data_IF_924145045780
#
_entry.id   IF_924145045780
#
_cell.length_a   1.000
_cell.length_b   1.000
_cell.length_c   1.000
_cell.angle_alpha   90.00
_cell.angle_beta   90.00
_cell.angle_gamma   90.00
#
_symmetry.space_group_name_H-M   'P 1'
#
loop_
_entity.id
_entity.type
_entity.pdbx_description
1 polymer ?
#
# COMPACT_ATOMS: atom_id res chain seq x y z
N UNK A 1 -9.35 -24.56 -0.08
CA UNK A 1 -10.68 -23.74 0.34
C UNK A 1 -10.91 -24.29 1.69
N UNK A 2 -11.08 -25.47 1.99
CA UNK A 2 -11.76 -25.91 3.07
C UNK A 2 -10.91 -25.30 4.34
N UNK A 3 -9.58 -25.53 4.37
CA UNK A 3 -8.87 -24.91 5.80
C UNK A 3 -9.18 -23.41 6.19
N UNK A 4 -9.65 -22.72 5.29
CA UNK A 4 -9.99 -21.44 5.35
C UNK A 4 -11.55 -21.21 5.90
N UNK A 5 -12.18 -22.22 5.37
CA UNK A 5 -13.74 -22.05 5.70
C UNK A 5 -13.91 -22.13 7.10
N UNK A 6 -13.01 -23.64 7.53
CA UNK A 6 -12.98 -24.25 8.74
C UNK A 6 -12.30 -23.43 9.71
N UNK A 7 -11.44 -22.24 9.07
CA UNK A 7 -11.07 -21.44 10.01
C UNK A 7 -12.18 -20.18 10.22
N UNK A 8 -12.71 -19.63 9.65
CA UNK A 8 -13.81 -18.74 9.47
C UNK A 8 -15.00 -18.78 10.10
N UNK A 9 -15.11 -20.39 10.58
CA UNK A 9 -16.03 -21.02 11.25
C UNK A 9 -15.73 -20.86 12.33
N UNK A 10 -14.50 -21.17 12.82
CA UNK A 10 -14.15 -20.77 14.37
C UNK A 10 -13.72 -19.44 14.54
N UNK A 11 -13.30 -18.66 14.06
CA UNK A 11 -13.11 -17.12 14.12
C UNK A 11 -13.95 -16.14 15.29
N UNK A 12 -15.40 -16.40 15.37
CA UNK A 12 -15.86 -16.20 16.35
C UNK A 12 -15.65 -16.72 17.96
N UNK A 13 -15.27 -18.18 17.94
CA UNK A 13 -14.58 -18.39 19.44
C UNK A 13 -13.70 -18.24 19.76
N UNK A 14 -12.72 -17.68 19.00
CA UNK A 14 -11.33 -17.06 18.90
C UNK A 14 -11.48 -15.15 19.55
N UNK A 15 -12.56 -14.67 18.99
CA UNK A 15 -13.23 -13.41 19.34
C UNK A 15 -14.00 -13.40 20.77
N UNK A 16 -14.14 -14.58 21.17
CA UNK A 16 -14.98 -14.54 22.66
C UNK A 16 -14.13 -14.23 23.66
N UNK A 17 -12.58 -14.59 23.60
CA UNK A 17 -11.99 -13.93 24.61
C UNK A 17 -11.78 -12.53 24.76
N UNK A 18 -12.05 -12.22 23.50
CA UNK A 18 -11.86 -10.71 23.08
C UNK A 18 -12.91 -9.90 23.14
N UNK A 19 -14.08 -9.53 23.89
CA UNK A 19 -15.69 -9.06 23.72
C UNK A 19 -15.69 -7.67 23.55
N UNK A 20 -14.78 -6.79 24.59
CA UNK A 20 -15.07 -5.79 24.97
C UNK A 20 -13.81 -5.01 23.48
N UNK A 21 -13.29 -6.08 23.15
CA UNK A 21 -12.25 -5.06 21.83
C UNK A 21 -13.32 -5.17 20.57
N UNK A 22 -13.88 -6.37 20.13
CA UNK A 22 -14.71 -6.87 18.95
C UNK A 22 -15.75 -5.73 19.14
N UNK A 23 -16.64 -5.26 20.73
CA UNK A 23 -17.37 -4.37 21.27
C UNK A 23 -17.11 -2.55 20.10
N UNK A 24 -15.85 -2.57 20.57
CA UNK A 24 -15.22 -1.30 20.38
C UNK A 24 -15.44 -1.00 18.74
N UNK A 25 -14.98 -1.98 18.11
CA UNK A 25 -14.89 -2.18 16.37
C UNK A 25 -16.69 -2.25 15.70
N UNK A 26 -17.58 -2.52 16.38
CA UNK A 26 -19.04 -2.25 15.64
C UNK A 26 -19.41 -0.96 15.97
N UNK A 27 -18.59 0.31 17.07
CA UNK A 27 -18.89 1.20 17.26
C UNK A 27 -18.16 2.30 16.04
N UNK A 28 -17.63 1.96 15.25
CA UNK A 28 -17.12 2.42 14.19
C UNK A 28 -15.65 2.19 13.80
N UNK A 29 -15.03 3.05 12.97
CA UNK A 29 -13.22 3.08 12.67
C UNK A 29 -13.07 4.72 12.99
N UNK A 30 -11.31 4.51 13.10
CA UNK A 30 -10.59 5.67 13.26
C UNK A 30 -9.43 5.29 13.69
N UNK A 31 -8.81 5.19 12.12
CA UNK A 31 -7.47 4.39 11.62
C UNK A 31 -6.73 5.49 11.40
N UNK A 32 -5.11 5.05 11.89
CA UNK A 32 -4.41 5.65 12.05
C UNK A 32 -4.20 6.74 10.53
N UNK A 33 -3.50 5.45 9.98
CA UNK A 33 -3.27 5.94 8.49
C UNK A 33 -4.13 5.19 7.07
N UNK A 34 -4.01 5.65 5.90
CA UNK A 34 -4.24 5.14 4.48
C UNK A 34 -3.56 4.25 4.09
N UNK A 35 -3.52 2.99 4.38
CA UNK A 35 -2.32 2.13 3.50
C UNK A 35 -2.36 1.79 2.15
N UNK A 36 -1.88 2.48 0.97
CA UNK A 36 -1.86 1.76 -0.39
C UNK A 36 -0.69 0.94 -0.33
N UNK A 37 -1.20 -0.83 -1.02
CA UNK A 37 -0.11 -1.03 -0.96
C UNK A 37 -0.80 -2.30 -2.56
N UNK A 38 0.36 -3.12 -2.60
CA UNK A 38 0.23 -4.08 -3.51
C UNK A 38 -0.75 -5.10 -2.96
N UNK A 39 -2.50 -5.58 -3.93
CA UNK A 39 -2.74 -6.75 -3.95
C UNK A 39 -1.88 -8.13 -3.83
N UNK A 40 -0.65 -8.05 -3.92
CA UNK A 40 0.14 -9.89 -3.44
C UNK A 40 -0.08 -9.72 -2.57
N UNK A 41 -0.06 -11.27 -2.15
CA UNK A 41 -0.73 -12.32 -0.69
C UNK A 41 0.00 -12.31 -0.27
N UNK A 42 1.61 -12.13 -0.50
CA UNK A 42 3.06 -12.18 1.04
C UNK A 42 2.51 -10.57 1.46
N UNK A 43 2.58 -9.61 0.94
CA UNK A 43 2.13 -7.91 1.56
C UNK A 43 0.86 -8.01 2.56
N UNK A 44 1.52 -7.70 3.72
CA UNK A 44 0.24 -7.83 4.88
C UNK A 44 0.27 -6.54 5.51
N UNK A 45 -0.33 -5.85 5.28
CA UNK A 45 0.19 -4.64 6.25
C UNK A 45 0.09 -4.52 7.51
N UNK A 46 -1.02 -5.20 8.18
CA UNK A 46 -1.10 -5.64 9.12
C UNK A 46 -0.04 -5.95 10.12
N UNK A 47 0.15 -7.52 9.21
CA UNK A 47 1.81 -7.89 9.86
C UNK A 47 2.79 -7.29 9.83
N UNK A 48 3.24 -6.46 9.08
CA UNK A 48 4.20 -5.58 8.44
C UNK A 48 4.00 -4.42 9.57
N UNK A 49 3.35 -3.66 10.21
CA UNK A 49 3.10 -2.38 10.89
C UNK A 49 2.53 -3.08 12.18
N UNK A 50 2.08 -4.37 12.76
CA UNK A 50 1.80 -4.51 14.04
C UNK A 50 0.45 -3.79 14.10
N UNK A 51 -0.11 -2.84 12.87
CA UNK A 51 -1.46 -2.74 13.36
C UNK A 51 -2.55 -4.02 13.41
N UNK A 52 -3.81 -3.32 14.77
CA UNK A 52 -4.66 -4.16 14.84
C UNK A 52 -6.26 -3.66 13.77
N UNK A 53 -7.11 -4.49 14.03
CA UNK A 53 -8.40 -4.70 13.66
C UNK A 53 -8.56 -2.66 13.34
N UNK A 54 -8.74 -2.38 12.49
CA UNK A 54 -9.55 -0.28 12.75
C UNK A 54 -8.37 0.34 13.18
N UNK A 55 -7.30 -0.19 12.84
CA UNK A 55 -6.11 0.73 13.11
C UNK A 55 -5.35 1.21 11.72
N UNK A 56 -5.65 0.28 10.37
CA UNK A 56 -5.63 1.22 8.92
C UNK A 56 -6.68 0.97 8.32
N UNK A 57 -6.47 2.14 7.68
CA UNK A 57 -7.37 2.11 5.85
C UNK A 57 -7.06 1.33 5.31
N UNK A 58 -6.91 0.25 4.30
CA UNK A 58 -6.28 -0.30 3.56
C UNK A 58 -6.93 -0.24 1.73
N UNK A 59 -5.92 0.49 0.94
CA UNK A 59 -6.00 0.17 -0.08
C UNK A 59 -5.16 -0.59 -1.19
N UNK A 60 -5.43 -1.76 -1.54
CA UNK A 60 -4.83 -2.39 -2.61
C UNK A 60 -5.25 -2.88 -3.49
N UNK A 61 -4.07 -2.62 -4.74
CA UNK A 61 -4.36 -2.51 -6.37
C UNK A 61 -3.18 -3.47 -6.79
N UNK A 62 -3.32 -4.40 -7.66
CA UNK A 62 -2.45 -4.80 -8.67
C UNK A 62 -0.46 -3.84 -8.97
N UNK A 63 0.33 -3.85 -7.92
CA UNK A 63 1.51 -3.04 -8.03
C UNK A 63 1.39 -2.03 -7.77
N UNK A 64 0.57 -2.09 -6.35
CA UNK A 64 -0.06 -0.65 -5.64
C UNK A 64 0.12 0.52 -6.79
N UNK A 65 -0.33 0.25 -7.91
CA UNK A 65 -0.77 1.57 -9.03
C UNK A 65 -2.01 2.07 -8.65
N UNK A 66 -2.01 3.53 -8.76
CA UNK A 66 -2.89 4.71 -8.49
C UNK A 66 -3.42 5.32 -10.08
N UNK A 67 -4.75 5.06 -10.68
CA UNK A 67 -4.72 5.93 -11.80
C UNK A 67 -4.97 7.52 -11.32
N UNK A 68 -4.36 8.23 -12.47
CA UNK A 68 -5.02 9.77 -12.64
C UNK A 68 -6.01 10.23 -12.29
N UNK A 69 -6.27 11.09 -11.08
CA UNK A 69 -7.40 11.48 -10.97
C UNK A 69 -8.15 12.38 -12.28
N UNK A 70 -9.40 11.64 -12.31
CA UNK A 70 -10.61 12.70 -12.95
C UNK A 70 -12.18 12.51 -12.43
N UNK A 71 -12.21 14.06 -12.61
CA UNK A 71 -13.36 13.82 -11.47
C UNK A 71 -14.91 13.40 -12.30
N UNK A 72 -14.46 12.82 -13.42
CA UNK A 72 -15.59 12.74 -14.57
C UNK A 72 -16.00 11.38 -14.50
N UNK A 73 -14.90 10.57 -14.26
CA UNK A 73 -15.04 8.98 -14.16
C UNK A 73 -14.07 9.11 -13.05
N UNK A 74 -14.67 9.06 -12.13
CA UNK A 74 -14.13 8.24 -10.58
C UNK A 74 -13.81 7.16 -10.33
N UNK A 75 -12.39 6.92 -9.90
CA UNK A 75 -12.19 5.57 -9.91
C UNK A 75 -12.28 5.14 -8.54
N UNK A 76 -12.43 3.56 -8.40
CA UNK A 76 -12.96 2.73 -6.87
C UNK A 76 -11.55 3.87 -6.17
N UNK A 77 -10.09 3.83 -6.64
CA UNK A 77 -9.08 3.65 -5.81
C UNK A 77 -9.31 5.49 -5.21
N UNK A 78 -9.66 6.07 -6.49
CA UNK A 78 -10.03 8.01 -5.96
C UNK A 78 -10.64 7.82 -4.75
N UNK A 79 -12.00 7.10 -4.74
CA UNK A 79 -13.49 7.00 -3.93
C UNK A 79 -12.73 6.83 -2.68
N UNK A 80 -11.84 5.97 -1.96
CA UNK A 80 -11.47 5.39 -1.48
C UNK A 80 -10.43 6.17 -0.63
N UNK A 81 -9.69 6.71 -1.47
CA UNK A 81 -8.54 7.96 -0.64
C UNK A 81 -9.45 9.20 -0.20
N UNK A 82 -10.52 9.44 -1.15
CA UNK A 82 -11.21 11.11 -0.33
C UNK A 82 -12.01 10.45 0.68
N UNK A 83 -12.73 8.84 0.64
CA UNK A 83 -13.31 8.32 1.95
C UNK A 83 -12.26 8.87 3.43
N UNK A 84 -11.30 8.18 2.87
CA UNK A 84 -9.95 8.05 4.00
C UNK A 84 -9.66 9.26 4.93
N UNK A 85 -9.64 10.58 3.47
CA UNK A 85 -8.56 11.72 4.02
C UNK A 85 -9.86 12.38 4.09
N UNK A 86 -10.75 12.57 3.86
CA UNK A 86 -12.07 13.56 3.59
C UNK A 86 -13.62 13.49 4.59
N UNK A 87 -13.82 12.05 5.04
CA UNK A 87 -14.59 11.26 5.69
C UNK A 87 -13.72 11.20 7.08
N UNK A 88 -13.04 10.15 6.90
CA UNK A 88 -12.24 9.66 8.17
C UNK A 88 -10.84 10.48 8.66
N UNK A 89 -10.58 11.53 8.35
CA UNK A 89 -9.89 12.71 8.63
C UNK A 89 -8.30 11.90 8.60
N UNK A 90 -7.81 10.84 8.23
CA UNK A 90 -7.04 10.37 8.14
C UNK A 90 -5.72 11.04 7.81
N UNK A 91 -4.41 11.47 8.47
CA UNK A 91 -3.85 12.46 8.34
C UNK A 91 -2.41 11.96 7.30
N UNK A 92 -2.24 10.55 7.78
CA UNK A 92 -0.78 9.75 7.11
C UNK A 92 -1.31 8.91 6.15
N UNK A 93 -0.46 8.99 4.81
CA UNK A 93 -0.93 8.15 3.44
C UNK A 93 0.96 7.57 3.25
N UNK A 94 0.48 6.20 3.54
CA UNK A 94 1.72 5.42 3.41
C UNK A 94 1.72 4.49 1.97
N UNK A 95 2.49 5.01 0.91
CA UNK A 95 2.65 3.91 0.04
C UNK A 95 3.30 3.25 -0.02
N UNK A 96 3.27 1.49 0.18
CA UNK A 96 4.30 0.45 0.29
C UNK A 96 4.40 -0.22 -1.01
N UNK A 97 5.64 0.09 -1.27
CA UNK A 97 6.01 -1.04 -3.04
C UNK A 97 6.28 -2.19 -1.98
N UNK A 98 7.36 -3.06 -2.69
CA UNK A 98 8.00 -4.57 -2.21
C UNK A 98 8.70 -4.93 -2.90
N UNK A 99 9.64 -6.14 -2.69
CA UNK A 99 10.40 -6.57 -3.86
C UNK A 99 9.69 -7.54 -4.32
N UNK A 100 10.27 -8.51 -5.36
CA UNK A 100 9.58 -9.21 -5.90
C UNK A 100 7.91 -8.75 -6.82
N UNK A 101 8.06 -7.77 -6.93
CA UNK A 101 6.57 -7.26 -7.35
C UNK A 101 6.03 -7.68 -8.72
N UNK A 102 5.18 -8.35 -8.93
CA UNK A 102 5.03 -9.62 -10.57
C UNK A 102 4.40 -7.76 -11.15
N UNK A 103 3.69 -7.44 -10.93
CA UNK A 103 3.45 -5.91 -11.62
C UNK A 103 4.61 -4.93 -12.12
N UNK A 104 5.30 -4.66 -11.27
CA UNK A 104 6.73 -3.95 -11.61
C UNK A 104 7.14 -4.71 -12.33
N UNK A 105 7.53 -5.92 -12.18
CA UNK A 105 8.73 -6.78 -13.50
C UNK A 105 8.12 -7.28 -14.38
N UNK A 106 6.93 -7.19 -14.27
CA UNK A 106 6.19 -7.63 -15.80
C UNK A 106 6.14 -6.11 -16.66
N UNK A 107 6.42 -4.74 -16.14
CA UNK A 107 7.03 -3.92 -17.52
C UNK A 107 8.48 -3.50 -17.29
N UNK A 108 9.64 -4.10 -16.19
CA UNK A 108 10.87 -4.00 -16.81
C UNK A 108 10.96 -4.85 -17.58
N UNK A 109 10.74 -6.24 -17.29
CA UNK A 109 10.75 -7.16 -18.53
C UNK A 109 10.07 -6.87 -19.96
N UNK A 110 8.81 -6.34 -20.28
CA UNK A 110 8.32 -6.16 -21.23
C UNK A 110 7.39 -7.25 -21.62
N UNK A 111 7.24 -7.76 -20.31
CA UNK A 111 6.24 -9.19 -20.47
C UNK A 111 5.10 -8.90 -21.60
N UNK A 112 4.78 -9.63 -22.10
CA UNK A 112 3.78 -10.05 -23.80
C UNK A 112 2.12 -9.86 -22.43
N UNK A 113 1.60 -8.90 -22.46
CA UNK A 113 0.23 -9.21 -21.72
C UNK A 113 -0.93 -8.83 -22.77
N UNK A 114 -0.77 -9.67 -24.03
CA UNK A 114 -1.89 -9.47 -25.13
C UNK A 114 -2.98 -10.34 -24.44
N UNK A 115 -2.64 -11.55 -23.73
CA UNK A 115 -3.80 -12.47 -23.37
C UNK A 115 -4.32 -11.86 -22.23
N UNK A 116 -3.94 -10.55 -21.67
CA UNK A 116 -4.44 -10.73 -20.04
C UNK A 116 -5.07 -9.13 -20.63
N UNK A 117 -6.07 -8.58 -21.13
CA UNK A 117 -5.68 -6.98 -21.30
C UNK A 117 -6.10 -6.19 -20.13
N UNK A 118 -6.87 -6.63 -19.31
CA UNK A 118 -7.21 -5.88 -17.77
C UNK A 118 -6.07 -5.34 -17.00
N UNK A 119 -4.89 -6.29 -17.24
CA UNK A 119 -3.76 -6.29 -16.36
C UNK A 119 -2.64 -5.54 -17.51
N UNK A 120 -2.50 -5.40 -18.50
CA UNK A 120 -1.98 -4.55 -19.62
C UNK A 120 -2.61 -3.04 -19.39
N UNK A 121 -4.24 -2.91 -19.46
CA UNK A 121 -4.62 -1.49 -19.63
C UNK A 121 -4.36 -0.99 -17.96
N UNK A 122 -3.89 -1.78 -17.21
CA UNK A 122 -4.17 -1.35 -15.48
C UNK A 122 -2.30 -0.83 -15.35
N UNK A 123 -1.70 -1.49 -16.49
CA UNK A 123 -0.18 -1.41 -16.17
C UNK A 123 0.19 0.14 -16.54
N UNK A 124 -0.40 0.33 -17.55
CA UNK A 124 -0.46 2.11 -18.27
C UNK A 124 -0.43 2.96 -17.52
N UNK A 125 -1.03 2.70 -16.21
CA UNK A 125 -1.45 3.92 -14.79
C UNK A 125 -0.30 3.78 -14.48
N UNK A 126 1.04 2.60 -14.40
CA UNK A 126 2.51 2.75 -13.79
C UNK A 126 3.16 3.63 -14.50
N UNK A 127 3.96 4.44 -13.51
CA UNK A 127 4.98 5.63 -13.93
C UNK A 127 5.70 4.52 -14.78
N UNK A 128 5.91 4.50 -16.08
CA UNK A 128 7.24 3.79 -16.32
C UNK A 128 8.58 4.70 -16.43
N UNK A 129 9.46 3.90 -15.64
CA UNK A 129 10.74 4.24 -15.55
C UNK A 129 11.31 3.86 -17.07
N UNK A 130 11.38 4.80 -18.14
CA UNK A 130 11.99 4.25 -19.40
C UNK A 130 12.95 4.88 -19.52
N UNK A 131 14.45 4.35 -19.14
CA UNK A 131 15.84 3.67 -19.33
C UNK A 131 15.95 2.95 -20.24
N UNK A 132 14.77 2.20 -20.97
CA UNK A 132 15.37 1.10 -22.04
C UNK A 132 16.01 -0.14 -21.75
N UNK A 133 16.41 -0.15 -20.51
CA UNK A 133 17.62 -1.19 -19.77
C UNK A 133 16.55 -2.26 -19.52
N UNK A 134 16.52 -3.64 -20.40
CA UNK A 134 15.63 -4.62 -19.97
C UNK A 134 16.62 -5.72 -19.40
N UNK A 135 16.49 -5.27 -17.55
CA UNK A 135 17.33 -5.47 -16.65
C UNK A 135 16.86 -7.13 -15.95
N UNK A 136 17.44 -8.21 -16.61
CA UNK A 136 16.91 -9.30 -15.64
C UNK A 136 17.36 -9.29 -14.45
N UNK A 137 16.75 -9.21 -13.54
CA UNK A 137 17.30 -9.83 -11.70
C UNK A 137 16.14 -8.89 -10.57
N UNK A 138 16.69 -9.59 -9.80
CA UNK A 138 15.95 -9.09 -8.59
C UNK A 138 16.35 -7.53 -7.78
N UNK A 139 17.19 -7.36 -8.58
CA UNK A 139 18.37 -5.86 -7.96
C UNK A 139 17.29 -4.63 -8.76
N UNK A 140 17.32 -5.03 -10.00
CA UNK A 140 16.75 -4.10 -10.73
C UNK A 140 15.10 -4.09 -10.48
N UNK A 141 14.43 -5.02 -10.28
CA UNK A 141 12.72 -4.85 -10.17
C UNK A 141 12.93 -4.02 -8.83
N UNK A 142 13.60 -4.49 -7.52
CA UNK A 142 13.64 -3.61 -6.20
C UNK A 142 13.63 -2.24 -6.87
N UNK A 143 14.72 -1.51 -7.59
CA UNK A 143 14.87 -0.10 -7.93
C UNK A 143 14.05 0.40 -8.82
N UNK A 144 13.10 -0.33 -9.72
CA UNK A 144 12.04 -0.05 -10.24
C UNK A 144 11.09 0.66 -9.76
N UNK A 145 10.97 -0.36 -8.63
CA UNK A 145 9.83 -0.91 -7.59
C UNK A 145 9.60 0.54 -6.89
N UNK A 146 10.86 0.64 -6.28
CA UNK A 146 11.35 1.58 -5.22
C UNK A 146 10.94 3.11 -5.97
N UNK A 147 11.18 2.88 -7.24
CA UNK A 147 11.02 4.43 -8.26
C UNK A 147 9.66 4.40 -8.15
N UNK A 148 8.92 3.44 -8.79
CA UNK A 148 7.66 3.57 -8.91
C UNK A 148 6.99 4.08 -7.67
N UNK A 149 7.10 3.43 -6.01
CA UNK A 149 6.28 3.98 -5.05
C UNK A 149 6.87 5.51 -4.90
N UNK A 150 7.58 6.04 -5.43
CA UNK A 150 7.91 7.61 -5.67
C UNK A 150 7.07 8.42 -6.66
N UNK A 151 6.88 7.52 -7.74
CA UNK A 151 5.77 7.83 -8.90
C UNK A 151 4.64 8.43 -8.55
N UNK A 152 3.86 7.13 -7.61
CA UNK A 152 2.41 7.14 -6.91
C UNK A 152 2.29 7.82 -5.93
N UNK A 153 3.66 8.70 -5.34
CA UNK A 153 3.35 9.97 -4.21
C UNK A 153 2.95 11.04 -5.07
N UNK A 154 3.71 11.00 -5.96
CA UNK A 154 3.86 12.29 -7.05
C UNK A 154 2.41 12.70 -7.76
N UNK A 155 1.91 11.30 -8.11
CA UNK A 155 0.42 10.87 -8.68
C UNK A 155 -0.44 11.49 -7.38
N UNK A 156 -0.79 11.09 -6.03
CA UNK A 156 -1.34 11.44 -4.96
C UNK A 156 -1.37 12.76 -5.03
N UNK A 157 -0.62 13.32 -5.36
CA UNK A 157 -0.35 15.20 -4.87
C UNK A 157 -1.10 15.51 -5.74
N UNK A 158 -1.06 14.97 -7.25
CA UNK A 158 -2.19 15.67 -7.98
C UNK A 158 -3.23 15.68 -8.04
N UNK A 159 -3.85 14.94 -7.00
CA UNK A 159 -5.24 15.06 -6.39
C UNK A 159 -5.70 16.18 -5.70
N UNK A 160 -6.40 16.98 -6.30
CA UNK A 160 -7.20 18.50 -5.50
C UNK A 160 -7.32 18.34 -4.24
N UNK A 161 -8.04 17.56 -3.90
CA UNK A 161 -8.09 17.27 -2.66
C UNK A 161 -7.02 17.18 -1.35
N UNK A 162 -6.68 16.26 -1.37
CA UNK A 162 -4.61 15.82 -1.49
C UNK A 162 -3.83 17.13 -1.24
N UNK A 163 -3.90 17.73 -2.10
CA UNK A 163 -2.56 18.94 -2.32
C UNK A 163 -3.29 19.63 -1.59
N UNK A 164 -4.72 19.92 -1.58
CA UNK A 164 -5.02 21.31 -0.55
C UNK A 164 -4.63 20.89 0.82
N UNK A 165 -4.77 19.82 1.21
CA UNK A 165 -4.57 19.24 2.63
C UNK A 165 -2.89 18.77 2.85
N UNK A 166 -1.96 18.85 2.21
CA UNK A 166 -1.23 19.17 1.97
C UNK A 166 -0.65 20.45 2.13
N UNK A 167 -0.71 21.30 1.25
CA UNK A 167 -0.61 22.88 1.83
C UNK A 167 -0.42 23.37 2.98
N UNK A 168 -1.59 22.63 3.03
CA UNK A 168 -2.39 23.20 5.05
C UNK A 168 -1.67 22.66 6.20
N UNK A 169 -0.41 21.62 5.63
CA UNK A 169 0.51 20.60 6.41
C UNK A 169 -0.50 20.21 7.32
N UNK A 170 -2.16 19.44 6.54
CA UNK A 170 -3.03 18.59 7.30
C UNK A 170 -2.66 17.00 7.02
N UNK A 171 -1.48 16.81 6.04
CA UNK A 171 -1.65 15.78 5.08
C UNK A 171 -0.20 15.20 5.32
N UNK A 172 0.15 14.35 5.15
CA UNK A 172 1.61 13.47 5.52
C UNK A 172 1.18 12.66 4.30
N UNK A 173 2.60 12.01 3.16
CA UNK A 173 2.80 11.39 2.46
C UNK A 173 4.11 10.31 2.90
N UNK A 174 3.99 9.26 2.80
CA UNK A 174 4.93 8.45 3.42
C UNK A 174 5.09 7.09 2.26
N UNK A 175 6.66 7.15 1.80
CA UNK A 175 7.25 6.25 0.59
C UNK A 175 7.55 5.32 1.62
N UNK A 176 7.29 3.85 1.42
CA UNK A 176 8.11 2.53 1.77
C UNK A 176 7.90 2.01 0.91
N UNK A 177 9.18 0.73 1.41
CA UNK A 177 9.66 -0.33 0.36
C UNK A 177 9.62 -1.72 1.35
N UNK A 178 9.06 -2.63 1.15
CA UNK A 178 8.82 -3.78 1.88
C UNK A 178 9.70 -4.91 1.06
N UNK A 179 11.10 -5.49 1.83
CA UNK A 179 11.88 -6.29 1.55
C UNK A 179 11.12 -7.43 1.76
N UNK A 180 10.64 -8.16 0.97
CA UNK A 180 9.74 -9.77 1.77
C UNK A 180 10.46 -11.02 2.09
N UNK A 181 12.28 -10.82 1.54
CA UNK A 181 12.69 -12.42 1.86
C UNK A 181 13.47 -11.71 3.58
N UNK A 182 13.81 -10.52 3.45
CA UNK A 182 14.33 -9.83 4.67
C UNK A 182 12.92 -9.27 6.02
N UNK A 183 12.02 -9.46 5.66
CA UNK A 183 10.85 -8.21 6.36
C UNK A 183 11.52 -6.99 6.81
N UNK A 184 12.06 -6.45 6.21
CA UNK A 184 12.77 -4.90 5.95
C UNK A 184 11.75 -4.09 5.53
N UNK A 185 11.64 -3.15 6.18
CA UNK A 185 10.39 -2.25 5.72
C UNK A 185 11.47 -0.71 5.74
N UNK A 186 11.85 -0.18 4.65
CA UNK A 186 12.43 0.96 4.31
C UNK A 186 11.56 1.89 4.05
N UNK A 187 11.65 3.08 4.18
CA UNK A 187 11.27 4.56 4.30
C UNK A 187 12.46 5.52 3.35
N UNK A 188 11.49 6.52 2.17
CA UNK A 188 12.59 7.21 1.53
C UNK A 188 12.23 8.49 2.68
N UNK A 189 13.95 8.72 2.24
CA UNK A 189 14.22 9.96 2.67
C UNK A 189 14.86 10.74 2.27
N UNK A 190 13.96 12.05 2.06
CA UNK A 190 13.62 13.18 0.87
C UNK A 190 15.18 13.96 0.20
N UNK A 191 16.11 14.40 1.36
CA UNK A 191 16.94 15.23 1.38
C UNK A 191 18.15 14.27 0.87
N UNK A 192 18.29 12.74 1.18
CA UNK A 192 19.58 11.79 0.80
C UNK A 192 18.90 11.53 -0.45
N UNK A 193 17.47 11.29 -1.09
CA UNK A 193 16.74 10.51 -2.26
C UNK A 193 17.00 9.19 -2.00
N UNK A 194 17.29 8.20 -1.07
CA UNK A 194 16.81 6.86 -0.74
C UNK A 194 16.34 6.25 0.17
N UNK A 195 15.93 4.99 -0.12
CA UNK A 195 14.80 4.48 1.20
C UNK A 195 16.19 3.68 1.88
N UNK A 196 16.08 4.21 3.45
CA UNK A 196 16.54 3.77 4.45
C UNK A 196 15.89 2.73 5.48
N UNK A 197 16.37 1.60 5.79
CA UNK A 197 15.72 1.02 7.16
C UNK A 197 14.95 1.97 8.40
N UNK A 198 13.95 1.62 8.48
CA UNK A 198 13.50 2.32 9.53
C UNK A 198 14.31 1.91 10.94
N UNK A 199 14.90 2.91 11.98
CA UNK A 199 15.42 1.97 13.05
C UNK A 199 15.00 1.52 13.79
N UNK A 200 15.91 0.36 14.35
CA UNK A 200 15.06 -0.73 15.13
C UNK A 200 14.75 -0.36 16.74
N UNK A 201 13.18 -0.47 16.52
CA UNK A 201 13.26 -0.18 17.93
C UNK A 201 12.78 -1.74 18.95
N UNK A 202 12.62 -1.74 20.61
CA UNK A 202 12.71 -2.62 21.19
C UNK A 202 10.91 -2.92 20.58
N UNK A 203 10.92 -4.32 20.45
CA UNK A 203 9.32 -5.23 20.06
C UNK A 203 8.60 -4.92 21.21
N UNK A 204 7.64 -4.02 20.90
CA UNK A 204 6.45 -4.39 22.18
C UNK A 204 6.31 -5.13 22.63
N UNK A 205 6.14 -6.10 23.59
CA UNK A 205 5.98 -7.60 23.91
C UNK A 205 3.72 -7.26 23.09
N UNK A 206 3.67 -8.55 22.67
CA UNK A 206 2.28 -9.00 22.47
C UNK A 206 1.65 -8.72 23.89
N UNK A 207 0.80 -8.24 24.43
CA UNK A 207 0.16 -7.90 24.94
C UNK A 207 -0.78 -9.71 25.57
N UNK A 208 -0.44 -9.84 26.57
CA UNK A 208 -1.48 -11.30 26.62
C UNK A 208 -2.42 -11.49 26.36
#
# INVERSE_FOLDING_TARGET
>A
MQPLIDYARSFRQQTAARPEEFARLAEGQAPQALFITCSDSRVIPSLITGARPGELFELRTAGNILPPYDPEQPTGEAATIEYAVEILGVRDVVVCGHSHCGAVGALVRGDDLTAVPAVRDWLTHAAPRADGTKADGDPAIADAAQSHVLAQILRLRSYPYLARRLDAGQLRLHAWFYEIHTGTVLAHRPPADTFVAHPARPVRAAPP
#
